data_IF_618042030681
#
_entry.id   IF_618042030681
#
_cell.length_a   1.000
_cell.length_b   1.000
_cell.length_c   1.000
_cell.angle_alpha   90.00
_cell.angle_beta   90.00
_cell.angle_gamma   90.00
#
_symmetry.space_group_name_H-M   'P 1'
#
loop_
_entity.id
_entity.type
_entity.pdbx_description
1 polymer ?
#
# COMPACT_ATOMS: atom_id res chain seq x y z
N UNK A 1 -49.19 -1.34 46.13
CA UNK A 1 -47.93 -1.15 44.62
C UNK A 1 -47.51 0.43 45.37
N UNK A 2 -46.13 0.65 45.11
CA UNK A 2 -45.95 2.07 45.69
C UNK A 2 -45.19 2.39 44.22
N UNK A 3 -46.08 3.60 43.33
CA UNK A 3 -45.21 3.81 42.31
C UNK A 3 -43.98 4.34 42.52
N UNK A 4 -43.20 3.94 41.06
CA UNK A 4 -41.62 4.42 41.28
C UNK A 4 -41.74 6.05 41.27
N UNK A 5 -42.33 6.78 41.12
CA UNK A 5 -42.54 8.13 41.21
C UNK A 5 -42.81 8.65 42.42
N UNK A 6 -43.23 7.94 43.62
CA UNK A 6 -42.96 7.79 45.18
C UNK A 6 -41.51 8.22 45.74
N UNK A 7 -40.96 7.50 45.34
CA UNK A 7 -39.30 7.25 45.58
C UNK A 7 -38.33 8.59 44.97
N UNK A 8 -38.68 9.25 44.09
CA UNK A 8 -37.98 10.26 43.63
C UNK A 8 -38.00 11.45 43.24
N UNK A 9 -39.51 11.90 43.71
CA UNK A 9 -40.09 13.16 44.14
C UNK A 9 -40.47 14.27 43.30
N UNK A 10 -40.55 13.63 42.21
CA UNK A 10 -40.89 14.64 41.08
C UNK A 10 -40.84 13.42 39.48
N UNK A 11 -41.65 14.16 38.03
CA UNK A 11 -41.07 13.52 36.96
C UNK A 11 -39.55 13.24 36.28
N UNK A 12 -39.00 12.46 36.43
CA UNK A 12 -38.40 11.73 35.37
C UNK A 12 -37.91 12.88 34.13
N UNK A 13 -37.14 13.97 34.50
CA UNK A 13 -36.75 14.63 33.65
C UNK A 13 -35.06 14.02 32.75
N UNK A 14 -35.72 13.30 31.60
CA UNK A 14 -34.18 13.04 30.74
C UNK A 14 -32.96 14.06 30.80
N UNK A 15 -32.05 13.48 31.96
CA UNK A 15 -30.25 14.71 31.63
C UNK A 15 -30.39 14.63 29.68
N UNK A 16 -30.75 15.53 29.13
CA UNK A 16 -30.37 15.56 28.21
C UNK A 16 -28.62 16.01 27.64
N UNK A 17 -27.90 15.60 27.31
CA UNK A 17 -26.19 15.23 27.49
C UNK A 17 -26.01 15.58 26.14
N UNK A 18 -25.86 17.42 26.81
CA UNK A 18 -25.12 18.28 25.73
C UNK A 18 -23.81 17.50 25.09
N UNK A 19 -23.91 17.57 23.53
CA UNK A 19 -23.34 16.99 22.73
C UNK A 19 -22.89 18.46 22.08
N UNK A 20 -21.41 18.17 21.62
CA UNK A 20 -20.78 19.27 21.32
C UNK A 20 -20.64 19.28 19.92
N UNK A 21 -20.83 20.42 18.74
CA UNK A 21 -20.77 20.10 17.54
C UNK A 21 -19.71 19.32 16.96
N UNK A 22 -19.93 18.72 16.15
CA UNK A 22 -18.85 17.91 15.10
C UNK A 22 -17.58 18.28 15.26
N UNK A 23 -17.58 19.45 14.49
CA UNK A 23 -16.34 20.21 14.41
C UNK A 23 -15.62 20.76 15.53
N UNK A 24 -16.42 21.07 16.97
CA UNK A 24 -15.54 20.72 18.31
C UNK A 24 -14.91 19.72 18.28
N UNK A 25 -15.66 19.12 18.54
CA UNK A 25 -15.65 17.64 18.77
C UNK A 25 -14.18 16.64 18.67
N UNK A 26 -13.87 17.16 16.89
CA UNK A 26 -12.52 16.99 15.52
C UNK A 26 -11.69 17.36 16.50
N UNK A 27 -11.74 19.25 16.56
CA UNK A 27 -10.44 20.17 17.09
C UNK A 27 -10.02 18.82 18.36
N UNK A 28 -10.96 19.16 19.14
CA UNK A 28 -10.52 18.88 20.73
C UNK A 28 -9.68 17.17 20.28
N UNK A 29 -9.76 16.32 19.72
CA UNK A 29 -9.40 14.81 19.29
C UNK A 29 -8.35 14.93 18.77
N UNK A 30 -8.14 16.18 17.89
CA UNK A 30 -6.96 16.54 16.79
C UNK A 30 -5.71 17.31 18.19
N UNK A 31 -5.95 18.21 19.00
CA UNK A 31 -5.72 18.78 20.51
C UNK A 31 -5.28 17.50 21.38
N UNK A 32 -6.17 16.66 21.60
CA UNK A 32 -5.51 15.29 22.31
C UNK A 32 -4.45 14.56 22.00
N UNK A 33 -4.53 14.42 20.49
CA UNK A 33 -3.32 13.63 19.70
C UNK A 33 -2.52 14.83 19.62
N UNK A 34 -1.94 15.87 20.03
CA UNK A 34 -0.77 17.12 20.16
C UNK A 34 -1.25 17.72 18.86
N UNK A 35 -2.20 17.74 18.16
CA UNK A 35 -1.99 18.30 16.64
C UNK A 35 -2.73 19.76 17.19
N UNK A 36 -2.31 21.01 16.52
CA UNK A 36 -2.89 22.41 16.58
C UNK A 36 -3.94 22.22 15.56
N UNK A 37 -5.45 22.30 15.82
CA UNK A 37 -5.82 22.32 14.38
C UNK A 37 -6.49 23.57 13.84
N UNK A 38 -6.73 23.54 12.87
CA UNK A 38 -6.93 24.79 11.80
C UNK A 38 -8.12 25.56 12.90
N UNK A 39 -8.06 26.95 12.82
CA UNK A 39 -9.20 28.08 13.45
C UNK A 39 -10.48 27.10 12.47
N UNK A 40 -10.69 27.28 11.51
CA UNK A 40 -11.70 26.42 10.78
C UNK A 40 -12.14 25.11 10.40
N UNK A 41 -12.96 24.56 10.46
CA UNK A 41 -12.83 22.73 10.04
C UNK A 41 -13.76 22.37 9.29
N UNK A 42 -13.94 22.32 8.26
CA UNK A 42 -15.13 21.92 7.43
C UNK A 42 -15.38 20.38 6.90
N UNK A 43 -16.19 19.48 7.25
CA UNK A 43 -17.16 19.02 7.19
C UNK A 43 -17.42 18.44 6.04
N UNK A 44 -16.70 18.00 4.72
CA UNK A 44 -17.15 17.83 3.09
C UNK A 44 -16.59 16.77 2.79
N UNK A 45 -16.24 15.67 3.36
CA UNK A 45 -15.60 14.83 2.62
C UNK A 45 -14.47 15.03 1.96
N UNK A 46 -13.91 15.99 1.85
CA UNK A 46 -12.17 16.59 1.17
C UNK A 46 -11.44 16.36 2.24
N UNK A 47 -9.99 16.05 1.38
CA UNK A 47 -8.68 15.73 2.04
C UNK A 47 -8.78 17.96 2.51
N UNK A 48 -8.32 18.06 3.63
CA UNK A 48 -7.94 19.24 4.06
C UNK A 48 -6.32 19.23 4.92
N UNK A 49 -6.01 20.17 3.79
CA UNK A 49 -4.11 20.09 4.35
C UNK A 49 -3.98 21.88 5.47
N UNK A 50 -3.24 21.57 6.63
CA UNK A 50 -3.34 22.59 7.02
C UNK A 50 -1.72 22.64 8.03
N UNK A 51 -1.83 23.97 8.59
CA UNK A 51 0.08 24.02 9.34
C UNK A 51 -0.62 23.78 11.17
N UNK A 52 0.72 22.45 11.36
CA UNK A 52 0.32 22.56 12.71
C UNK A 52 1.53 22.76 13.64
N UNK A 53 2.23 23.79 13.32
CA UNK A 53 2.93 24.86 13.98
C UNK A 53 3.20 26.43 13.53
N UNK A 54 2.28 26.63 12.88
CA UNK A 54 1.76 28.16 13.18
C UNK A 54 2.50 28.81 11.52
N UNK A 55 3.72 28.18 10.95
CA UNK A 55 4.32 28.08 10.27
C UNK A 55 3.52 28.00 8.41
N UNK A 56 3.94 28.94 7.57
CA UNK A 56 3.15 29.29 6.52
C UNK A 56 3.61 28.46 5.43
N UNK A 57 4.86 27.66 5.39
CA UNK A 57 4.92 26.82 4.62
C UNK A 57 4.35 25.34 5.13
N UNK A 58 3.90 25.12 6.79
CA UNK A 58 3.84 23.59 6.67
C UNK A 58 2.46 23.27 6.32
N UNK A 59 2.28 22.65 5.59
CA UNK A 59 1.12 21.93 5.51
C UNK A 59 1.17 20.30 5.75
N UNK A 60 1.55 20.02 6.85
CA UNK A 60 2.15 18.48 7.49
C UNK A 60 0.92 17.78 8.17
N UNK A 61 0.05 18.58 8.61
CA UNK A 61 -1.06 18.57 8.93
C UNK A 61 -2.16 18.25 8.04
N UNK A 62 -3.04 17.32 8.63
CA UNK A 62 -4.64 16.74 7.25
C UNK A 62 -5.42 16.19 8.09
N UNK A 63 -6.87 16.08 7.64
CA UNK A 63 -7.49 15.94 8.04
C UNK A 63 -8.80 15.25 6.28
N UNK A 64 -9.93 14.67 7.19
CA UNK A 64 -10.63 14.17 6.17
C UNK A 64 -11.94 14.34 6.86
N UNK A 65 -12.71 14.90 7.32
CA UNK A 65 -14.60 14.40 7.81
C UNK A 65 -15.58 14.56 6.81
N UNK A 66 -16.57 13.48 6.71
CA UNK A 66 -17.46 12.96 6.04
C UNK A 66 -18.95 13.66 7.20
N UNK A 67 -19.90 14.08 6.11
CA UNK A 67 -20.89 14.76 6.61
C UNK A 67 -22.10 13.81 7.19
N UNK A 68 -22.00 12.71 6.65
CA UNK A 68 -22.66 11.40 7.43
C UNK A 68 -23.13 11.64 8.80
N UNK A 69 -23.61 11.31 9.46
CA UNK A 69 -24.39 10.65 10.72
C UNK A 69 -24.33 9.17 11.34
N UNK A 70 -23.14 9.21 12.57
CA UNK A 70 -22.07 10.33 13.11
C UNK A 70 -21.52 10.34 12.06
N UNK A 71 -21.14 11.80 12.11
CA UNK A 71 -19.53 12.42 11.51
C UNK A 71 -18.47 11.80 11.52
N UNK A 72 -17.80 11.30 10.78
CA UNK A 72 -16.40 10.37 10.80
C UNK A 72 -15.33 10.46 9.90
N UNK A 73 -14.39 10.36 10.45
CA UNK A 73 -12.96 10.40 9.44
C UNK A 73 -11.83 10.66 10.35
N UNK A 74 -10.35 10.67 9.69
CA UNK A 74 -9.26 10.29 9.92
C UNK A 74 -8.26 12.10 10.11
N UNK A 75 -7.35 12.11 10.52
CA UNK A 75 -6.61 13.25 11.22
C UNK A 75 -5.45 12.71 11.22
N UNK A 76 -4.53 13.34 10.89
CA UNK A 76 -3.16 13.06 11.07
C UNK A 76 -1.88 14.30 11.07
N UNK A 77 -1.01 14.07 11.02
CA UNK A 77 0.24 14.81 10.97
C UNK A 77 1.59 13.67 10.12
N UNK A 78 2.12 13.87 9.20
CA UNK A 78 2.81 13.36 8.34
C UNK A 78 4.27 13.52 8.73
N UNK A 79 4.63 14.76 9.54
CA UNK A 79 5.65 14.64 9.79
C UNK A 79 5.92 13.71 11.41
N UNK A 80 5.05 13.92 11.97
CA UNK A 80 5.07 13.51 13.36
C UNK A 80 4.58 12.16 13.26
N UNK A 81 4.39 11.45 12.27
CA UNK A 81 3.63 10.16 12.43
C UNK A 81 2.23 9.56 12.88
N UNK A 82 1.31 11.06 12.75
CA UNK A 82 0.37 10.69 13.68
C UNK A 82 -0.39 10.12 12.55
N UNK A 83 -1.64 9.38 12.90
CA UNK A 83 -2.68 9.40 12.13
C UNK A 83 -3.46 8.53 12.83
N UNK A 84 -4.93 9.07 13.07
CA UNK A 84 -6.07 8.87 14.30
C UNK A 84 -7.57 8.56 13.41
N UNK A 85 -8.21 7.89 13.95
CA UNK A 85 -9.33 8.09 13.28
C UNK A 85 -10.50 8.63 14.21
N UNK A 86 -11.17 9.75 13.84
CA UNK A 86 -12.39 10.31 14.30
C UNK A 86 -13.59 9.95 14.11
N UNK A 87 -14.71 10.01 15.34
CA UNK A 87 -15.81 9.87 14.80
C UNK A 87 -16.51 10.72 16.14
N UNK A 88 -17.63 11.23 15.58
CA UNK A 88 -18.40 12.52 16.68
C UNK A 88 -19.42 11.42 17.66
N UNK A 89 -19.19 11.96 18.65
CA UNK A 89 -20.23 11.53 19.99
C UNK A 89 -21.33 12.50 19.69
N UNK A 90 -22.71 11.20 19.30
CA UNK A 90 -24.05 11.92 19.00
C UNK A 90 -25.11 11.93 20.57
N UNK A 91 -24.50 11.48 21.32
CA UNK A 91 -25.31 11.49 22.64
C UNK A 91 -25.96 10.54 23.08
N UNK A 92 -26.19 9.49 21.85
CA UNK A 92 -26.62 8.38 22.20
C UNK A 92 -25.71 6.92 21.66
N UNK A 93 -26.10 5.77 21.94
CA UNK A 93 -26.06 4.74 20.87
C UNK A 93 -26.02 4.41 19.36
N UNK A 94 -25.36 4.10 18.61
CA UNK A 94 -26.30 3.41 17.52
C UNK A 94 -27.39 2.47 17.02
N UNK A 95 -28.46 3.07 16.80
CA UNK A 95 -29.34 1.49 16.45
C UNK A 95 -28.93 0.43 15.76
N UNK A 96 -29.14 -0.44 15.67
CA UNK A 96 -28.60 -1.82 14.95
C UNK A 96 -29.12 -1.26 13.49
N UNK A 97 -30.15 -0.78 13.18
CA UNK A 97 -30.74 -0.19 11.63
C UNK A 97 -29.49 1.02 11.20
N UNK A 98 -29.07 1.39 12.36
CA UNK A 98 -28.22 3.06 11.97
C UNK A 98 -26.74 2.04 11.76
N UNK A 99 -26.11 0.55 12.40
CA UNK A 99 -25.32 0.69 12.32
C UNK A 99 -25.03 -0.29 11.22
N UNK A 100 -26.00 -1.39 10.65
CA UNK A 100 -26.21 -1.77 9.26
C UNK A 100 -26.12 -0.80 8.45
N UNK A 101 -26.79 0.46 8.24
CA UNK A 101 -26.61 1.19 6.92
C UNK A 101 -25.37 2.08 7.13
N UNK A 102 -24.42 2.03 7.78
CA UNK A 102 -23.13 2.57 7.92
C UNK A 102 -22.28 1.74 6.96
N UNK A 103 -22.27 0.44 7.72
CA UNK A 103 -21.88 -0.80 7.05
C UNK A 103 -21.64 -1.02 5.76
N UNK A 104 -23.02 -1.02 5.49
CA UNK A 104 -23.62 -1.21 3.86
C UNK A 104 -22.75 -0.03 2.99
N UNK A 105 -23.00 1.30 3.75
CA UNK A 105 -22.41 2.21 2.67
C UNK A 105 -21.17 1.86 2.65
N UNK A 106 -20.24 1.99 3.40
CA UNK A 106 -18.57 1.72 3.66
C UNK A 106 -18.35 0.13 2.58
N UNK A 107 -19.16 -0.63 2.88
CA UNK A 107 -19.00 -1.94 1.65
C UNK A 107 -19.66 -1.28 0.15
N UNK A 108 -20.58 -0.43 0.12
CA UNK A 108 -20.80 -0.02 -0.99
C UNK A 108 -19.60 0.74 -1.47
N UNK A 109 -19.09 1.53 -0.70
CA UNK A 109 -18.19 2.54 -1.79
C UNK A 109 -16.91 2.10 -1.35
N UNK A 110 -16.14 0.77 -1.01
CA UNK A 110 -15.56 0.16 -0.77
C UNK A 110 -15.70 -0.75 -2.31
N UNK A 111 -16.48 -1.41 -2.69
CA UNK A 111 -16.83 -2.20 -4.00
C UNK A 111 -16.30 -1.32 -4.99
N UNK A 112 -17.18 -0.04 -5.10
CA UNK A 112 -17.21 0.98 -6.76
C UNK A 112 -15.59 1.48 -6.30
N UNK A 113 -14.85 1.33 -5.30
CA UNK A 113 -13.51 1.91 -5.93
C UNK A 113 -12.81 0.86 -5.91
N UNK A 114 -13.10 -0.35 -5.50
CA UNK A 114 -11.99 -1.82 -6.35
C UNK A 114 -12.53 -1.82 -7.72
N UNK A 115 -13.97 -1.60 -8.03
CA UNK A 115 -14.22 -1.19 -9.79
C UNK A 115 -13.44 -0.55 -10.23
N UNK A 116 -13.51 0.64 -9.89
CA UNK A 116 -12.26 1.80 -10.97
C UNK A 116 -11.09 1.24 -10.68
N UNK A 117 -10.70 1.03 -9.71
CA UNK A 117 -9.15 0.58 -9.41
C UNK A 117 -9.33 -0.91 -10.89
N UNK A 118 -9.97 -1.91 -10.94
CA UNK A 118 -10.13 -2.84 -11.52
C UNK A 118 -10.35 -2.41 -12.87
N UNK A 119 -10.85 -1.50 -12.99
CA UNK A 119 -11.18 -0.65 -14.74
C UNK A 119 -10.14 0.05 -15.34
N UNK A 120 -9.30 0.56 -13.99
CA UNK A 120 -8.06 1.55 -14.52
C UNK A 120 -6.67 0.37 -14.79
N UNK A 121 -6.72 -0.48 -13.96
CA UNK A 121 -5.93 -1.54 -14.25
C UNK A 121 -6.20 -2.20 -15.79
N UNK A 122 -7.52 -2.68 -16.06
CA UNK A 122 -7.69 -3.40 -17.54
C UNK A 122 -6.85 -2.53 -18.71
N UNK A 123 -7.57 -0.91 -18.31
CA UNK A 123 -7.03 -0.04 -19.58
C UNK A 123 -5.25 0.00 -19.70
N UNK A 124 -4.74 -0.03 -18.29
CA UNK A 124 -3.26 0.36 -18.11
C UNK A 124 -2.80 -0.83 -18.66
N UNK A 125 -3.35 -2.36 -18.41
CA UNK A 125 -2.89 -3.92 -18.80
C UNK A 125 -2.25 -3.89 -21.08
N UNK A 126 -4.04 -3.32 -21.55
CA UNK A 126 -3.81 -3.05 -22.77
C UNK A 126 -2.42 -2.02 -23.18
N UNK A 127 -2.63 -1.27 -22.07
CA UNK A 127 -1.30 -0.21 -22.56
C UNK A 127 0.10 -0.54 -22.54
N UNK A 128 0.09 -1.03 -21.31
CA UNK A 128 1.70 -1.99 -21.42
C UNK A 128 1.84 -2.96 -22.72
N UNK A 129 0.97 -4.12 -22.80
CA UNK A 129 1.12 -4.66 -23.61
C UNK A 129 1.96 -4.38 -25.15
N UNK A 130 1.00 -3.12 -25.42
CA UNK A 130 1.25 -2.49 -26.49
C UNK A 130 2.67 -2.05 -26.51
N UNK A 131 2.98 -1.65 -25.32
CA UNK A 131 4.57 -0.35 -25.32
C UNK A 131 4.96 -1.95 -25.00
N UNK A 132 5.09 -2.91 -24.22
CA UNK A 132 6.34 -3.97 -24.22
C UNK A 132 6.64 -4.63 -25.58
N UNK A 133 5.21 -5.21 -26.47
CA UNK A 133 5.69 -5.44 -27.88
C UNK A 133 6.30 -5.12 -28.45
N UNK A 134 6.19 -3.70 -28.59
CA UNK A 134 6.89 -2.85 -29.61
C UNK A 134 8.07 -2.47 -29.01
N UNK A 135 8.42 -2.86 -28.38
CA UNK A 135 10.10 -2.02 -27.18
C UNK A 135 10.84 -3.30 -27.86
N UNK A 136 11.80 -2.72 -27.63
CA UNK A 136 13.41 -3.18 -28.57
C UNK A 136 13.83 -4.22 -27.27
N UNK A 137 14.79 -5.55 -27.42
CA UNK A 137 15.49 -5.81 -26.18
C UNK A 137 16.78 -4.25 -25.82
N UNK A 138 16.70 -4.65 -24.89
CA UNK A 138 17.75 -4.06 -24.09
C UNK A 138 19.61 -4.24 -24.24
N UNK A 139 20.04 -3.39 -24.65
CA UNK A 139 21.69 -3.52 -25.14
C UNK A 139 21.92 -3.60 -23.45
N UNK A 140 22.63 -4.50 -22.94
CA UNK A 140 24.04 -4.64 -22.15
C UNK A 140 24.66 -3.14 -21.61
N UNK A 141 25.20 -2.56 -23.00
CA UNK A 141 25.42 -0.88 -22.68
C UNK A 141 24.30 -0.28 -22.19
N UNK A 142 23.37 0.04 -21.67
CA UNK A 142 22.36 0.58 -21.16
C UNK A 142 22.76 1.26 -19.68
N UNK A 143 22.88 2.55 -19.83
CA UNK A 143 23.43 2.95 -18.12
C UNK A 143 23.33 2.91 -17.31
N UNK A 144 22.18 2.24 -16.80
CA UNK A 144 21.45 1.69 -15.44
C UNK A 144 21.76 0.41 -15.48
N UNK A 145 22.28 -0.51 -16.51
CA UNK A 145 22.59 -2.23 -16.63
C UNK A 145 24.09 -1.77 -16.29
N UNK A 146 25.00 -1.01 -16.62
CA UNK A 146 26.52 -0.79 -16.95
C UNK A 146 26.75 -0.49 -15.11
N UNK A 147 25.90 0.68 -14.76
CA UNK A 147 26.16 1.04 -13.32
C UNK A 147 25.88 -0.03 -12.40
N UNK A 148 24.98 -0.74 -12.95
CA UNK A 148 24.83 -2.40 -11.99
C UNK A 148 25.45 -3.26 -11.97
N UNK A 149 26.71 -3.44 -13.14
CA UNK A 149 26.96 -4.80 -13.32
C UNK A 149 26.20 -5.70 -13.83
N UNK A 150 25.08 -5.54 -14.17
CA UNK A 150 24.01 -6.56 -14.96
C UNK A 150 24.35 -6.98 -16.19
N UNK A 151 23.59 -8.07 -16.81
CA UNK A 151 23.15 -8.41 -18.24
C UNK A 151 21.59 -7.60 -18.09
N UNK A 152 20.70 -7.59 -19.14
CA UNK A 152 19.68 -6.96 -19.50
C UNK A 152 18.39 -8.46 -19.01
N UNK A 153 18.65 -9.78 -19.43
CA UNK A 153 17.64 -10.74 -18.78
C UNK A 153 16.90 -10.55 -19.45
N UNK A 154 16.25 -10.02 -20.68
CA UNK A 154 14.98 -9.94 -20.98
C UNK A 154 14.39 -8.75 -20.96
N UNK A 155 14.95 -7.69 -20.23
CA UNK A 155 14.67 -6.36 -20.17
C UNK A 155 14.26 -5.52 -21.78
N UNK A 156 13.69 -4.61 -21.83
CA UNK A 156 13.54 -4.26 -23.20
C UNK A 156 13.93 -2.43 -22.89
N UNK A 157 13.54 -2.44 -24.30
CA UNK A 157 14.18 -0.36 -24.25
C UNK A 157 12.46 0.05 -24.90
N UNK A 158 11.99 0.68 -24.54
CA UNK A 158 11.04 1.92 -25.17
C UNK A 158 11.71 3.10 -26.40
N UNK A 159 10.67 3.18 -27.04
CA UNK A 159 11.63 4.61 -28.15
C UNK A 159 12.26 5.08 -27.92
N UNK A 160 11.98 6.01 -26.69
CA UNK A 160 12.62 6.89 -26.30
C UNK A 160 13.65 6.37 -24.98
N UNK A 161 14.02 5.27 -25.22
CA UNK A 161 15.32 4.83 -24.97
C UNK A 161 14.79 4.38 -23.16
N UNK A 162 14.14 4.59 -22.70
CA UNK A 162 13.96 3.97 -21.05
C UNK A 162 13.63 2.51 -20.66
N UNK A 163 14.89 2.15 -20.13
CA UNK A 163 14.71 0.59 -20.05
C UNK A 163 13.35 0.15 -19.08
N UNK A 164 13.01 -0.57 -19.92
CA UNK A 164 11.49 -1.79 -19.22
C UNK A 164 11.64 -2.61 -18.62
N UNK A 165 11.00 -3.14 -17.35
CA UNK A 165 11.15 -4.51 -16.92
C UNK A 165 9.36 -4.75 -16.65
N UNK A 166 8.89 -6.43 -17.30
CA UNK A 166 7.43 -6.58 -17.52
C UNK A 166 7.09 -6.81 -15.85
N UNK A 167 6.08 -6.97 -15.16
CA UNK A 167 5.09 -7.06 -14.18
C UNK A 167 3.84 -8.27 -14.48
N UNK A 168 4.32 -9.69 -14.51
CA UNK A 168 3.22 -10.12 -14.57
C UNK A 168 2.21 -10.48 -13.38
N UNK A 169 0.97 -10.63 -13.59
CA UNK A 169 0.03 -10.64 -12.56
C UNK A 169 0.38 -12.75 -12.35
N UNK A 170 -0.44 -12.74 -10.99
CA UNK A 170 -0.78 -14.15 -11.07
C UNK A 170 -1.82 -14.74 -12.22
N UNK A 171 -1.08 -15.93 -12.81
CA UNK A 171 -1.68 -16.51 -14.00
C UNK A 171 -1.42 -15.88 -15.61
N UNK A 172 0.00 -14.50 -15.06
CA UNK A 172 0.97 -14.95 -16.54
C UNK A 172 0.81 -13.82 -17.40
N UNK A 173 -0.66 -13.13 -16.94
CA UNK A 173 -0.92 -11.71 -17.78
C UNK A 173 0.03 -10.28 -17.72
N UNK A 174 0.48 -9.68 -18.65
CA UNK A 174 1.21 -8.32 -18.00
C UNK A 174 0.35 -7.44 -17.56
N UNK A 175 0.69 -7.21 -16.47
CA UNK A 175 0.22 -6.30 -15.69
C UNK A 175 0.13 -4.90 -15.62
N UNK A 176 1.64 -4.50 -15.85
CA UNK A 176 2.09 -3.35 -15.47
C UNK A 176 3.83 -3.21 -16.44
N UNK A 177 4.33 -2.34 -16.54
CA UNK A 177 5.47 -1.98 -16.46
C UNK A 177 6.33 -1.05 -15.52
N UNK A 178 7.54 -1.43 -15.15
CA UNK A 178 8.48 -0.29 -14.59
C UNK A 178 9.48 0.29 -15.43
N UNK A 179 9.23 1.29 -15.08
CA UNK A 179 10.01 2.03 -15.97
C UNK A 179 11.48 2.35 -15.20
N UNK A 180 12.67 2.08 -15.74
CA UNK A 180 14.27 2.36 -14.72
C UNK A 180 14.91 3.41 -15.98
N UNK A 181 15.79 4.70 -15.07
CA UNK A 181 16.23 5.31 -15.98
C UNK A 181 17.58 5.53 -14.82
N UNK A 182 18.41 6.02 -15.01
CA UNK A 182 19.87 6.15 -14.27
C UNK A 182 19.11 6.59 -12.46
N UNK A 183 18.29 7.39 -12.49
CA UNK A 183 17.88 8.29 -11.16
C UNK A 183 16.72 7.53 -10.52
N UNK A 184 15.69 7.15 -11.26
CA UNK A 184 14.51 6.93 -11.19
C UNK A 184 14.13 5.84 -11.25
N UNK A 185 12.87 5.12 -10.73
CA UNK A 185 12.39 3.65 -11.01
C UNK A 185 10.88 4.63 -11.20
N UNK A 186 9.98 4.07 -11.89
CA UNK A 186 8.29 4.57 -11.74
C UNK A 186 7.80 3.22 -12.48
N UNK A 187 6.63 3.23 -12.07
CA UNK A 187 5.41 2.67 -12.57
C UNK A 187 4.41 2.95 -13.83
N UNK A 188 3.96 1.93 -14.44
CA UNK A 188 3.31 2.77 -15.68
C UNK A 188 2.16 2.89 -14.48
N UNK A 189 1.27 4.67 -15.15
CA UNK A 189 0.30 4.68 -14.19
C UNK A 189 -1.32 3.58 -14.21
N UNK A 190 -2.04 3.73 -13.46
CA UNK A 190 -2.97 2.92 -13.08
C UNK A 190 -2.65 1.23 -13.49
N UNK A 191 -1.20 0.90 -13.54
CA UNK A 191 -1.30 -0.86 -13.74
C UNK A 191 -0.94 -0.95 -12.17
N UNK A 192 -1.69 -2.52 -12.02
CA UNK A 192 -1.40 -3.52 -10.81
C UNK A 192 -0.09 -3.82 -10.38
N UNK A 193 0.61 -3.74 -9.06
CA UNK A 193 1.67 -4.41 -8.97
C UNK A 193 1.41 -5.12 -8.29
N UNK A 194 0.08 -5.27 -7.08
CA UNK A 194 0.26 -5.59 -6.33
C UNK A 194 0.26 -7.71 -6.40
N UNK A 195 1.09 -8.60 -5.78
CA UNK A 195 1.46 -10.11 -6.41
C UNK A 195 2.00 -10.05 -7.67
N UNK A 196 2.30 -9.20 -8.42
CA UNK A 196 3.27 -9.45 -9.88
C UNK A 196 4.67 -9.52 -9.42
N UNK A 197 5.01 -10.68 -10.31
CA UNK A 197 6.38 -11.30 -10.55
C UNK A 197 6.91 -11.33 -12.22
N UNK A 198 8.05 -11.32 -12.25
CA UNK A 198 9.26 -11.98 -13.12
C UNK A 198 9.87 -12.88 -12.60
N UNK A 199 9.87 -13.98 -13.66
CA UNK A 199 11.31 -14.95 -12.98
C UNK A 199 12.40 -15.00 -14.28
N UNK A 200 13.28 -14.20 -13.70
CA UNK A 200 14.56 -14.25 -14.52
C UNK A 200 15.50 -15.69 -14.40
N UNK A 201 15.86 -16.55 -15.41
CA UNK A 201 16.18 -18.15 -15.76
C UNK A 201 14.97 -18.80 -16.15
N UNK A 202 15.14 -19.70 -15.74
CA UNK A 202 14.16 -20.97 -16.31
C UNK A 202 14.21 -21.77 -14.48
N UNK A 203 13.47 -22.28 -14.15
CA UNK A 203 13.05 -22.75 -13.05
C UNK A 203 12.75 -24.40 -13.50
N UNK A 204 14.05 -24.66 -12.27
CA UNK A 204 14.42 -26.33 -11.95
C UNK A 204 14.59 -26.62 -11.24
N UNK A 205 15.03 -27.82 -10.57
CA UNK A 205 14.64 -28.55 -9.37
C UNK A 205 15.64 -27.63 -8.47
N UNK A 206 16.28 -27.40 -8.53
CA UNK A 206 17.39 -26.48 -7.74
C UNK A 206 16.22 -25.13 -6.94
N UNK A 207 17.59 -24.35 -6.02
CA UNK A 207 16.73 -23.26 -5.38
C UNK A 207 16.12 -22.31 -6.39
N UNK A 208 14.73 -21.68 -5.95
CA UNK A 208 14.58 -20.57 -6.36
C UNK A 208 14.92 -19.15 -5.38
N UNK A 209 15.38 -18.39 -6.22
CA UNK A 209 15.21 -16.96 -5.00
C UNK A 209 14.24 -16.19 -5.77
N UNK A 210 14.01 -15.09 -4.83
CA UNK A 210 13.08 -13.94 -4.74
C UNK A 210 13.56 -13.09 -3.81
N UNK A 211 13.78 -11.87 -4.85
CA UNK A 211 14.11 -10.36 -4.58
C UNK A 211 13.45 -9.74 -4.69
N UNK A 212 13.54 -8.30 -3.61
CA UNK A 212 12.67 -7.20 -4.36
C UNK A 212 12.77 -6.73 -5.66
N UNK A 213 14.21 -5.87 -5.50
CA UNK A 213 14.43 -5.05 -6.92
C UNK A 213 14.90 -6.22 -8.03
N UNK A 214 14.87 -5.67 -9.53
CA UNK A 214 14.93 -6.44 -10.58
C UNK A 214 16.67 -6.21 -10.80
N UNK A 215 17.29 -5.49 -10.52
CA UNK A 215 18.64 -5.28 -10.23
C UNK A 215 19.49 -6.44 -9.17
N UNK A 216 18.94 -6.14 -7.84
CA UNK A 216 19.68 -7.37 -6.87
C UNK A 216 19.03 -8.94 -7.57
N UNK A 217 17.46 -9.29 -8.18
CA UNK A 217 17.32 -10.31 -9.07
C UNK A 217 18.08 -10.84 -10.27
N UNK A 218 18.58 -9.87 -10.92
CA UNK A 218 20.07 -10.04 -11.93
C UNK A 218 21.04 -10.56 -11.51
N UNK A 219 21.62 -9.92 -10.20
CA UNK A 219 22.75 -10.40 -9.63
C UNK A 219 22.76 -11.66 -8.83
N UNK A 220 21.61 -11.72 -8.59
CA UNK A 220 21.91 -13.21 -7.75
C UNK A 220 21.30 -14.20 -8.90
N UNK A 221 20.41 -14.05 -10.14
CA UNK A 221 20.57 -14.80 -10.71
C UNK A 221 22.05 -15.23 -11.54
N UNK A 222 22.75 -14.49 -11.69
CA UNK A 222 24.28 -14.11 -12.93
C UNK A 222 25.46 -14.97 -11.83
N UNK A 223 25.39 -14.34 -10.44
CA UNK A 223 26.38 -15.26 -9.34
C UNK A 223 25.62 -16.70 -9.17
N UNK A 224 24.27 -16.75 -9.24
CA UNK A 224 24.28 -18.13 -8.67
C UNK A 224 24.12 -19.21 -9.66
N UNK A 225 23.60 -18.90 -10.89
CA UNK A 225 23.62 -19.61 -12.12
C UNK A 225 21.85 -20.27 -11.89
N UNK A 226 21.37 -19.57 -11.07
CA UNK A 226 19.70 -20.26 -10.49
C UNK A 226 18.45 -19.24 -10.60
N UNK A 227 16.94 -19.52 -11.13
CA UNK A 227 16.27 -18.51 -10.81
C UNK A 227 15.89 -17.50 -10.29
N UNK A 228 15.91 -16.45 -10.28
CA UNK A 228 15.50 -15.18 -9.40
C UNK A 228 14.26 -14.92 -9.69
N UNK A 229 12.73 -14.82 -8.83
CA UNK A 229 12.27 -13.94 -9.00
C UNK A 229 12.21 -12.55 -8.84
N UNK A 230 12.02 -11.82 -9.63
CA UNK A 230 11.69 -10.27 -8.90
C UNK A 230 10.16 -9.56 -8.34
N UNK A 231 10.26 -9.71 -6.98
CA UNK A 231 9.15 -8.79 -6.47
C UNK A 231 8.39 -7.68 -6.59
N UNK A 232 9.79 -6.71 -6.80
CA UNK A 232 9.33 -5.29 -6.82
C UNK A 232 8.96 -4.54 -5.89
N UNK A 233 8.86 -4.81 -4.96
CA UNK A 233 8.70 -3.90 -3.38
C UNK A 233 8.71 -5.15 -2.54
N UNK A 234 9.64 -4.80 -1.30
CA UNK A 234 9.81 -5.22 0.01
C UNK A 234 8.12 -6.07 0.46
N UNK A 235 7.14 -4.94 0.34
CA UNK A 235 5.60 -5.57 0.54
C UNK A 235 5.28 -6.46 -0.25
N UNK A 236 5.48 -6.92 -1.49
CA UNK A 236 5.01 -7.61 -2.33
C UNK A 236 6.05 -8.97 -2.39
N UNK A 237 6.90 -9.45 -1.28
CA UNK A 237 7.67 -10.36 -1.20
C UNK A 237 6.71 -11.15 -0.49
N UNK A 238 5.80 -11.07 0.46
CA UNK A 238 4.51 -12.28 0.68
C UNK A 238 4.52 -12.60 0.30
N UNK A 239 3.62 -11.50 -1.09
CA UNK A 239 2.66 -11.85 -1.94
C UNK A 239 3.21 -13.46 -2.93
N UNK A 240 4.51 -12.66 -3.75
CA UNK A 240 5.32 -13.34 -4.40
C UNK A 240 5.93 -14.84 -3.75
N UNK A 241 6.48 -15.16 -2.77
CA UNK A 241 6.69 -15.90 -2.15
C UNK A 241 5.75 -17.29 -2.09
N UNK A 242 4.40 -16.47 -1.62
CA UNK A 242 3.09 -17.47 -1.58
C UNK A 242 2.54 -18.08 -3.17
N UNK A 243 3.12 -17.12 -3.86
CA UNK A 243 2.72 -17.75 -5.27
C UNK A 243 3.85 -18.51 -5.97
N UNK A 244 5.20 -18.28 -5.74
CA UNK A 244 6.00 -19.61 -5.71
C UNK A 244 5.91 -20.95 -4.99
N UNK A 245 5.45 -21.18 -3.82
CA UNK A 245 4.88 -22.33 -2.88
C UNK A 245 3.43 -22.80 -3.59
N UNK A 246 2.62 -22.17 -4.32
CA UNK A 246 1.59 -22.32 -4.68
C UNK A 246 1.64 -22.97 -6.16
N UNK A 247 2.75 -22.46 -7.14
CA UNK A 247 3.15 -22.93 -8.54
C UNK A 247 4.15 -24.28 -8.03
N UNK A 248 5.57 -23.94 -7.37
CA UNK A 248 6.46 -25.16 -7.03
C UNK A 248 6.07 -25.78 -6.20
N UNK A 249 5.24 -25.95 -5.28
CA UNK A 249 5.32 -26.48 -4.14
C UNK A 249 5.93 -26.67 -2.92
N UNK A 250 5.60 -27.20 -2.03
CA UNK A 250 6.17 -27.01 -0.10
C UNK A 250 7.04 -27.51 -0.28
N UNK A 251 7.99 -28.27 -0.95
CA UNK A 251 9.02 -28.65 -0.75
C UNK A 251 10.23 -28.45 -1.45
N UNK A 252 9.67 -27.14 -2.17
CA UNK A 252 10.83 -26.63 -3.81
C UNK A 252 11.65 -25.73 -2.12
N UNK A 253 12.67 -25.73 -2.45
CA UNK A 253 13.94 -24.76 -2.15
C UNK A 253 13.96 -23.40 -2.34
N UNK A 254 12.74 -22.71 -1.15
CA UNK A 254 12.87 -20.98 -2.13
C UNK A 254 14.17 -20.35 -0.94
N UNK A 255 14.84 -19.23 -1.54
CA UNK A 255 15.76 -18.08 -0.76
C UNK A 255 15.39 -16.96 -1.08
N UNK A 256 14.79 -16.46 -0.02
CA UNK A 256 14.52 -14.98 0.48
C UNK A 256 15.57 -14.33 -0.09
N UNK A 257 15.88 -13.14 -0.89
CA UNK A 257 16.89 -12.33 -0.86
C UNK A 257 16.04 -11.05 -0.30
N UNK A 258 16.63 -10.79 1.08
CA UNK A 258 15.87 -9.34 1.93
C UNK A 258 17.36 -8.09 1.43
N UNK A 259 16.71 -7.00 0.96
CA UNK A 259 17.55 -5.65 0.50
C UNK A 259 18.00 -5.10 2.38
N UNK A 260 19.36 -5.12 2.60
CA UNK A 260 20.21 -4.48 3.62
C UNK A 260 19.66 -2.98 3.86
N UNK A 261 18.82 -2.33 3.72
CA UNK A 261 18.47 -0.74 4.10
C UNK A 261 18.16 -0.65 5.24
N UNK A 262 18.36 1.00 5.47
CA UNK A 262 18.49 1.43 6.68
C UNK A 262 17.14 1.48 7.41
N UNK A 263 16.02 1.70 7.01
CA UNK A 263 14.71 1.35 6.95
C UNK A 263 14.38 0.21 7.44
N UNK A 264 14.94 -0.84 7.05
CA UNK A 264 14.55 -2.42 7.72
C UNK A 264 13.14 -2.66 7.30
N UNK A 265 12.38 -2.31 6.33
CA UNK A 265 11.66 -2.79 6.01
C UNK A 265 11.51 -4.08 4.94
N UNK A 266 12.69 -3.77 4.01
CA UNK A 266 13.27 -5.07 3.59
C UNK A 266 13.22 -6.58 4.17
N UNK A 267 13.79 -6.45 5.41
CA UNK A 267 14.14 -7.49 6.49
C UNK A 267 12.83 -7.31 6.48
N UNK A 268 12.17 -6.96 7.53
CA UNK A 268 10.89 -7.36 8.17
C UNK A 268 9.90 -8.11 7.46
N UNK A 269 9.79 -7.75 5.68
CA UNK A 269 8.93 -8.43 4.64
C UNK A 269 9.04 -9.28 4.54
N UNK A 270 10.58 -9.89 4.14
CA UNK A 270 11.08 -11.34 3.91
C UNK A 270 11.14 -11.98 5.34
N UNK A 271 11.13 -11.65 6.63
CA UNK A 271 11.09 -12.71 7.93
C UNK A 271 9.36 -12.72 7.65
N UNK A 272 8.95 -11.85 7.13
CA UNK A 272 7.12 -12.47 7.47
C UNK A 272 6.87 -13.27 6.47
N UNK A 273 6.99 -13.03 4.75
CA UNK A 273 7.38 -14.12 4.00
C UNK A 273 7.75 -15.69 4.35
N UNK A 274 8.68 -15.41 4.72
CA UNK A 274 9.21 -16.58 5.63
C UNK A 274 8.58 -17.56 6.33
N UNK A 275 8.01 -16.57 7.62
CA UNK A 275 7.60 -17.28 8.80
C UNK A 275 5.65 -17.93 8.11
N UNK A 276 5.43 -17.05 6.80
CA UNK A 276 4.24 -17.75 6.29
C UNK A 276 4.00 -18.76 5.72
N UNK A 277 5.17 -18.32 4.92
CA UNK A 277 4.78 -19.55 3.49
C UNK A 277 6.37 -20.44 3.34
N UNK A 278 7.33 -20.20 4.47
CA UNK A 278 8.53 -20.73 4.64
C UNK A 278 9.48 -20.42 3.52
N UNK A 279 10.67 -20.80 3.41
CA UNK A 279 11.53 -19.81 2.92
C UNK A 279 12.99 -20.00 3.55
N UNK A 280 14.05 -19.72 3.21
CA UNK A 280 15.58 -19.03 3.46
C UNK A 280 15.61 -17.94 3.35
N UNK A 281 16.15 -17.32 4.45
CA UNK A 281 16.24 -15.57 4.11
C UNK A 281 18.12 -15.91 4.13
N UNK A 282 18.28 -14.94 3.12
CA UNK A 282 19.69 -14.60 2.73
C UNK A 282 19.95 -12.43 2.98
N UNK A 283 20.77 -12.02 3.76
CA UNK A 283 20.91 -10.66 3.11
C UNK A 283 22.45 -10.49 2.67
N UNK A 284 22.69 -10.05 1.94
CA UNK A 284 23.93 -9.54 1.03
C UNK A 284 24.96 -8.64 2.49
N UNK A 285 25.90 -8.95 2.54
CA UNK A 285 26.87 -8.24 3.35
C UNK A 285 27.40 -7.25 2.78
N UNK A 286 27.16 -5.95 2.96
CA UNK A 286 27.69 -4.80 2.70
C UNK A 286 29.10 -4.78 3.32
N UNK A 287 30.07 -4.90 2.21
CA UNK A 287 31.56 -4.47 2.91
C UNK A 287 31.66 -3.03 2.40
#
# INVERSE_FOLDING_TARGET
>A
MTKVTDIFGGPFVPVIKHVDPPELQLADSMRSAGIDPPVTLKIDGQMHRFSTKGRASDDSGWYIAFPDEPVAGRFGCWRDGIDAVFRADIGRELTAAEQMAIARRQSEAKAERERVRAKKADVAANTVETIWRDAIAASPDHPYLKQKGIEPHGARLTGDGRLIVPLYAEGGGLSSLQYISETEKRYHPGGSTKGCSWVLGEIDAGPLFVAEGYATAATVHEVSGRPCMVAYSANNLVDVVRQAREVYGQTHEIVIVADNDESGVGRAMADQASAKHGGRIVMPSIE
#
